data_IF_631930942229
#
_entry.id   IF_631930942229
#
_cell.length_a   1.000
_cell.length_b   1.000
_cell.length_c   1.000
_cell.angle_alpha   90.00
_cell.angle_beta   90.00
_cell.angle_gamma   90.00
#
_symmetry.space_group_name_H-M   'P 1'
#
loop_
_entity.id
_entity.type
_entity.pdbx_description
1 polymer ?
#
# COMPACT_ATOMS: atom_id res chain seq x y z
N UNK A 1 20.89 -22.47 19.20
CA UNK A 1 21.43 -20.85 19.35
C UNK A 1 20.31 -19.94 18.23
N UNK A 2 19.40 -20.69 18.30
CA UNK A 2 17.72 -19.39 17.37
C UNK A 2 16.68 -18.79 18.59
N UNK A 3 16.90 -18.99 19.61
CA UNK A 3 15.56 -19.32 20.19
C UNK A 3 16.08 -17.61 21.30
N UNK A 4 17.20 -17.09 21.12
CA UNK A 4 17.46 -15.60 21.61
C UNK A 4 17.04 -14.29 20.50
N UNK A 5 17.20 -14.85 19.46
CA UNK A 5 16.72 -13.82 18.38
C UNK A 5 15.44 -13.90 18.06
N UNK A 6 14.54 -14.85 18.21
CA UNK A 6 13.17 -14.76 17.80
C UNK A 6 12.58 -13.74 18.87
N UNK A 7 13.20 -13.67 20.07
CA UNK A 7 12.89 -12.76 21.50
C UNK A 7 12.58 -11.50 21.41
N UNK A 8 13.87 -11.03 20.74
CA UNK A 8 13.98 -9.79 20.16
C UNK A 8 13.27 -9.49 19.55
N UNK A 9 12.71 -9.87 18.22
CA UNK A 9 11.53 -9.94 17.45
C UNK A 9 10.23 -9.54 17.75
N UNK A 10 10.02 -10.30 19.01
CA UNK A 10 8.94 -10.12 19.47
C UNK A 10 8.89 -9.19 20.37
N UNK A 11 9.31 -8.85 20.89
CA UNK A 11 9.71 -7.53 21.80
C UNK A 11 9.85 -6.46 21.30
N UNK A 12 10.21 -6.23 20.19
CA UNK A 12 10.18 -4.72 19.28
C UNK A 12 8.71 -5.03 18.54
N UNK A 13 7.99 -5.94 18.36
CA UNK A 13 7.00 -6.16 17.74
C UNK A 13 5.82 -5.70 19.30
N UNK A 14 6.12 -6.04 20.08
CA UNK A 14 5.14 -5.73 21.44
C UNK A 14 5.67 -4.25 21.53
N UNK A 15 6.88 -3.89 21.66
CA UNK A 15 7.21 -2.48 22.11
C UNK A 15 6.74 -1.76 21.30
N UNK A 16 6.48 -1.89 19.37
CA UNK A 16 5.93 -1.34 18.76
C UNK A 16 4.44 -1.20 19.14
N UNK A 17 3.41 -1.96 19.04
CA UNK A 17 2.17 -2.04 19.20
C UNK A 17 2.40 -0.84 20.98
N UNK A 18 2.76 -0.92 21.72
CA UNK A 18 2.48 -0.13 22.88
C UNK A 18 2.64 0.99 22.21
N UNK A 19 3.81 1.36 22.04
CA UNK A 19 4.18 2.92 21.33
C UNK A 19 2.96 3.44 21.07
N UNK A 20 2.39 2.42 19.92
CA UNK A 20 1.07 2.89 19.02
C UNK A 20 -0.03 3.35 20.16
N UNK A 21 -0.32 2.24 20.93
CA UNK A 21 -1.28 2.29 21.51
C UNK A 21 -1.16 3.75 22.69
N UNK A 22 0.00 4.04 23.16
CA UNK A 22 0.58 5.06 24.17
C UNK A 22 0.09 6.48 23.00
N UNK A 23 0.35 6.56 22.09
CA UNK A 23 0.18 6.81 20.60
C UNK A 23 -0.96 7.72 20.68
N UNK A 24 -2.17 6.20 20.30
CA UNK A 24 -3.44 6.30 20.37
C UNK A 24 -4.38 6.86 21.96
N UNK A 25 -3.49 6.95 22.69
CA UNK A 25 -4.24 7.18 23.74
C UNK A 25 -3.97 8.87 24.78
N UNK A 26 -2.52 9.15 23.71
CA UNK A 26 -2.19 10.73 24.25
C UNK A 26 -1.66 11.24 23.16
N UNK A 27 -2.30 10.77 22.20
CA UNK A 27 -2.54 12.16 21.08
C UNK A 27 -2.68 13.22 21.26
N UNK A 28 -3.96 13.81 22.34
CA UNK A 28 -4.41 15.07 22.68
C UNK A 28 -3.51 15.97 23.07
N UNK A 29 -2.55 15.33 23.67
CA UNK A 29 -1.75 16.15 25.03
C UNK A 29 0.01 16.21 24.36
N UNK A 30 -0.16 15.82 22.94
CA UNK A 30 0.91 16.17 21.87
C UNK A 30 0.65 17.20 21.13
N UNK A 31 1.01 18.53 21.10
CA UNK A 31 0.01 19.25 20.20
C UNK A 31 0.39 19.32 18.61
N UNK A 32 1.28 18.89 17.77
CA UNK A 32 2.15 18.54 16.90
C UNK A 32 1.29 17.48 15.84
N UNK A 33 1.04 16.33 17.39
CA UNK A 33 -0.08 15.21 16.60
C UNK A 33 -1.32 15.30 16.84
N UNK A 34 -1.71 16.33 17.61
CA UNK A 34 -3.06 16.64 18.04
C UNK A 34 -3.57 17.05 16.85
N UNK A 35 -3.22 18.31 15.79
CA UNK A 35 -3.74 18.79 14.83
C UNK A 35 -3.64 18.10 13.75
N UNK A 36 -2.97 17.05 13.45
CA UNK A 36 -2.55 16.35 12.27
C UNK A 36 -3.46 15.32 12.35
N UNK A 37 -3.57 14.46 13.73
CA UNK A 37 -4.24 13.41 13.94
C UNK A 37 -5.67 13.74 13.40
N UNK A 38 -5.85 14.97 14.59
CA UNK A 38 -7.51 15.20 15.23
C UNK A 38 -8.17 15.78 13.75
N UNK A 39 -7.41 16.23 12.44
CA UNK A 39 -7.96 16.39 11.38
C UNK A 39 -7.85 15.03 10.68
N UNK A 40 -7.09 14.22 10.09
CA UNK A 40 -7.40 13.15 9.59
C UNK A 40 -8.74 11.62 10.13
N UNK A 41 -8.22 11.84 11.28
CA UNK A 41 -9.42 10.92 12.18
C UNK A 41 -10.49 11.28 12.37
N UNK A 42 -10.74 12.58 12.99
CA UNK A 42 -11.94 13.42 13.21
C UNK A 42 -12.52 13.36 11.89
N UNK A 43 -11.91 13.87 10.92
CA UNK A 43 -12.69 13.81 9.42
C UNK A 43 -13.50 12.31 8.71
N UNK A 44 -12.17 11.22 9.10
CA UNK A 44 -12.48 10.02 8.79
C UNK A 44 -13.94 8.89 10.05
N UNK A 45 -13.78 9.81 11.33
CA UNK A 45 -14.88 9.36 12.42
C UNK A 45 -16.32 9.66 12.39
N UNK A 46 -16.20 11.28 11.63
CA UNK A 46 -17.56 12.06 11.98
C UNK A 46 -17.81 12.68 9.98
N UNK A 47 -18.26 11.56 9.64
CA UNK A 47 -18.08 11.82 7.99
C UNK A 47 -19.72 12.80 7.93
N UNK A 48 -20.37 13.41 8.79
CA UNK A 48 -21.88 13.94 8.66
C UNK A 48 -21.55 15.42 8.94
N UNK A 49 -20.22 15.41 10.30
CA UNK A 49 -20.19 16.90 10.70
C UNK A 49 -18.80 17.53 9.78
N UNK A 50 -17.72 17.12 8.93
CA UNK A 50 -16.70 17.70 8.75
C UNK A 50 -16.95 18.53 7.38
N UNK A 51 -16.06 19.13 7.31
CA UNK A 51 -16.17 20.76 6.39
C UNK A 51 -15.79 19.69 5.02
N UNK A 52 -16.59 20.01 3.74
CA UNK A 52 -16.94 18.67 2.72
C UNK A 52 -15.60 18.99 1.74
N UNK A 53 -14.78 20.30 2.14
CA UNK A 53 -13.39 20.01 1.35
C UNK A 53 -12.29 19.95 1.97
N UNK A 54 -11.92 18.70 3.46
CA UNK A 54 -11.09 17.80 4.04
C UNK A 54 -12.14 16.53 3.59
N UNK A 55 -12.81 15.85 2.83
CA UNK A 55 -13.26 15.02 2.37
C UNK A 55 -13.54 14.78 0.75
N UNK A 56 -13.18 15.80 0.44
CA UNK A 56 -13.18 16.06 -0.89
C UNK A 56 -12.52 14.77 -1.84
N UNK A 57 -11.52 14.95 -1.85
CA UNK A 57 -10.35 13.67 -2.26
C UNK A 57 -11.22 12.15 -1.71
N UNK A 58 -11.28 11.70 -0.83
CA UNK A 58 -11.95 10.74 -0.53
C UNK A 58 -13.26 10.48 -1.16
N UNK A 59 -14.48 11.61 -0.85
CA UNK A 59 -15.55 11.55 -1.66
C UNK A 59 -15.39 10.92 -3.04
N UNK A 60 -15.02 11.92 -3.76
CA UNK A 60 -14.66 11.73 -5.42
C UNK A 60 -13.69 10.51 -5.80
N UNK A 61 -12.74 9.70 -4.77
CA UNK A 61 -12.36 8.79 -4.71
C UNK A 61 -13.10 7.61 -4.96
N UNK A 62 -14.20 7.64 -3.57
CA UNK A 62 -15.85 6.61 -3.70
C UNK A 62 -16.57 6.87 -5.07
N UNK A 63 -16.71 8.22 -5.58
CA UNK A 63 -16.95 8.19 -6.89
C UNK A 63 -16.59 7.60 -8.00
N UNK A 64 -15.20 7.80 -7.97
CA UNK A 64 -14.76 6.78 -9.46
C UNK A 64 -15.12 5.54 -8.52
N UNK A 65 -14.31 4.93 -7.88
CA UNK A 65 -15.01 3.28 -7.77
C UNK A 65 -16.20 3.42 -8.45
N UNK A 66 -17.01 4.01 -7.47
CA UNK A 66 -18.67 3.49 -7.36
C UNK A 66 -19.03 3.78 -9.41
N UNK A 67 -19.05 4.68 -9.83
CA UNK A 67 -18.64 5.06 -11.23
C UNK A 67 -18.39 4.34 -12.38
N UNK A 68 -17.10 3.31 -12.47
CA UNK A 68 -16.15 2.40 -12.86
C UNK A 68 -17.67 1.18 -13.32
N UNK A 69 -18.23 0.60 -12.17
CA UNK A 69 -18.83 -0.75 -12.28
C UNK A 69 -18.32 -1.67 -12.81
N UNK A 70 -18.78 -2.94 -13.12
CA UNK A 70 -17.65 -3.83 -13.92
C UNK A 70 -16.86 -4.20 -14.99
N UNK A 71 -16.63 -2.91 -15.78
CA UNK A 71 -15.91 -3.22 -16.49
C UNK A 71 -15.37 -1.36 -17.25
N UNK A 72 -15.60 -0.69 -16.30
CA UNK A 72 -15.23 0.52 -16.41
C UNK A 72 -15.99 1.51 -17.19
N UNK A 73 -15.32 2.92 -17.32
CA UNK A 73 -15.59 3.93 -17.94
C UNK A 73 -14.87 3.26 -19.81
N UNK A 74 -14.04 2.98 -19.50
CA UNK A 74 -12.73 2.77 -21.00
C UNK A 74 -11.78 3.78 -20.11
N UNK A 75 -10.73 3.12 -21.12
CA UNK A 75 -9.41 3.89 -20.44
C UNK A 75 -9.10 5.14 -21.23
N UNK A 76 -8.79 6.30 -20.40
CA UNK A 76 -8.53 7.67 -20.58
C UNK A 76 -10.02 8.03 -20.40
N UNK A 77 -11.29 7.82 -20.56
CA UNK A 77 -12.63 8.40 -19.85
C UNK A 77 -12.54 8.65 -18.91
N UNK A 78 -11.53 8.68 -17.81
CA UNK A 78 -11.83 9.15 -16.18
C UNK A 78 -12.51 10.67 -16.43
N UNK A 79 -13.50 10.66 -14.97
CA UNK A 79 -13.82 12.37 -15.24
C UNK A 79 -13.00 12.77 -14.00
N UNK A 80 -13.05 11.90 -12.97
CA UNK A 80 -12.52 11.97 -11.61
C UNK A 80 -10.82 12.90 -12.36
N UNK A 81 -10.35 12.56 -12.76
CA UNK A 81 -8.94 12.81 -13.13
C UNK A 81 -8.65 14.11 -13.22
N UNK A 82 -9.51 14.49 -14.16
CA UNK A 82 -8.93 15.99 -15.06
C UNK A 82 -9.95 16.95 -13.69
N UNK A 83 -10.48 16.78 -13.11
CA UNK A 83 -11.65 17.80 -12.59
C UNK A 83 -11.39 17.61 -10.71
N UNK A 84 -11.58 16.89 -10.14
CA UNK A 84 -12.21 16.68 -8.73
C UNK A 84 -11.17 15.98 -7.85
N UNK A 85 -10.03 15.20 -9.00
CA UNK A 85 -8.96 14.41 -7.54
C UNK A 85 -7.32 15.21 -7.53
N UNK A 86 -7.17 16.36 -6.50
CA UNK A 86 -5.95 16.71 -6.68
C UNK A 86 -4.65 16.25 -6.80
N UNK A 87 -4.94 14.85 -5.84
CA UNK A 87 -3.82 14.01 -5.86
C UNK A 87 -3.78 12.64 -6.64
N UNK A 88 -4.75 12.71 -7.78
CA UNK A 88 -5.18 11.27 -8.35
C UNK A 88 -4.14 10.53 -8.80
N UNK A 89 -3.25 11.59 -8.99
CA UNK A 89 -2.02 10.65 -10.01
C UNK A 89 -1.01 9.93 -9.00
N UNK A 90 -0.89 9.91 -7.57
CA UNK A 90 -0.68 9.62 -6.65
C UNK A 90 -0.94 8.92 -5.86
N UNK A 91 -1.72 8.90 -4.62
CA UNK A 91 -2.48 8.47 -3.68
C UNK A 91 -3.83 7.92 -4.23
N UNK A 92 -4.68 8.58 -5.04
CA UNK A 92 -5.79 7.61 -4.94
C UNK A 92 -5.84 7.31 -6.74
N UNK A 93 -4.58 6.82 -7.39
CA UNK A 93 -4.82 6.15 -8.90
C UNK A 93 -5.07 4.70 -8.95
N UNK A 94 -5.43 4.05 -7.73
CA UNK A 94 -6.43 3.21 -7.32
C UNK A 94 -7.50 3.27 -7.71
N UNK A 95 -7.96 4.48 -7.27
CA UNK A 95 -9.69 4.83 -7.65
C UNK A 95 -9.55 5.14 -9.04
N UNK A 96 -8.85 5.82 -9.67
CA UNK A 96 -8.79 6.07 -11.63
C UNK A 96 -8.91 4.66 -11.94
N UNK A 97 -7.86 3.66 -11.36
CA UNK A 97 -8.06 2.27 -12.33
C UNK A 97 -9.62 1.88 -12.28
N UNK A 98 -10.06 1.49 -10.80
CA UNK A 98 -11.57 1.77 -10.86
C UNK A 98 -12.24 2.21 -11.49
N UNK A 99 -12.16 3.50 -11.99
CA UNK A 99 -13.64 4.31 -12.48
C UNK A 99 -13.05 3.41 -14.13
N UNK A 100 -11.74 3.84 -14.63
CA UNK A 100 -11.57 3.55 -16.19
C UNK A 100 -11.53 1.77 -16.54
N UNK A 101 -11.28 1.22 -15.70
CA UNK A 101 -11.32 -0.37 -16.07
C UNK A 101 -11.97 -1.42 -15.15
N UNK A 102 -13.06 -0.93 -14.36
CA UNK A 102 -13.93 -0.80 -13.21
C UNK A 102 -13.38 -1.91 -12.26
N UNK A 103 -14.35 -3.18 -11.57
CA UNK A 103 -14.01 -3.82 -10.63
C UNK A 103 -13.11 -4.99 -11.32
N UNK A 104 -13.24 -5.47 -12.04
CA UNK A 104 -12.19 -6.60 -13.00
C UNK A 104 -10.89 -6.10 -13.13
N UNK A 105 -11.16 -4.90 -13.49
CA UNK A 105 -9.34 -4.20 -13.83
C UNK A 105 -8.88 -3.93 -12.37
N UNK A 106 -9.59 -3.69 -11.15
CA UNK A 106 -9.20 -3.85 -9.96
C UNK A 106 -8.94 -5.12 -9.26
N UNK A 107 -9.29 -5.94 -9.86
CA UNK A 107 -9.46 -7.49 -9.74
C UNK A 107 -7.72 -7.42 -10.45
N UNK A 108 -7.72 -7.35 -11.51
CA UNK A 108 -6.79 -8.18 -12.36
C UNK A 108 -5.02 -7.43 -11.39
N UNK A 109 -5.55 -5.81 -11.48
CA UNK A 109 -4.10 -4.78 -10.89
C UNK A 109 -3.77 -6.05 -9.17
N UNK A 110 -4.77 -6.28 -8.62
CA UNK A 110 -4.55 -6.95 -7.38
C UNK A 110 -4.26 -8.03 -7.51
N UNK A 111 -4.92 -8.99 -8.25
CA UNK A 111 -4.38 -10.26 -8.72
C UNK A 111 -2.98 -10.37 -9.07
N UNK A 112 -2.51 -9.32 -10.07
CA UNK A 112 -1.04 -9.03 -9.90
C UNK A 112 0.19 -8.86 -9.11
N UNK A 113 -0.20 -7.80 -8.09
CA UNK A 113 0.47 -8.13 -6.79
C UNK A 113 0.21 -9.10 -6.13
N UNK A 114 -0.58 -9.97 -6.09
CA UNK A 114 -0.90 -11.37 -4.77
C UNK A 114 0.05 -12.12 -6.08
N UNK A 115 0.31 -12.68 -6.88
CA UNK A 115 1.14 -13.24 -7.93
C UNK A 115 2.67 -12.41 -7.69
N UNK A 116 2.89 -11.25 -7.48
CA UNK A 116 3.99 -10.56 -7.46
C UNK A 116 4.81 -11.23 -5.68
N UNK A 117 3.93 -11.24 -5.13
CA UNK A 117 4.21 -11.11 -3.17
C UNK A 117 4.58 -12.88 -3.44
N UNK A 118 3.38 -13.60 -4.00
CA UNK A 118 3.92 -14.92 -3.66
C UNK A 118 5.23 -15.16 -4.71
N UNK A 119 5.19 -15.03 -5.35
CA UNK A 119 6.39 -15.15 -5.89
C UNK A 119 7.57 -14.78 -5.33
N UNK A 120 7.47 -13.50 -4.65
CA UNK A 120 9.10 -12.80 -4.00
C UNK A 120 9.35 -14.12 -2.80
N UNK A 121 8.00 -14.33 -1.88
CA UNK A 121 8.02 -15.14 -0.79
C UNK A 121 8.56 -16.60 -1.26
N UNK A 122 8.53 -16.81 -1.87
CA UNK A 122 8.84 -17.96 -3.04
C UNK A 122 10.56 -18.17 -3.34
N UNK A 123 11.00 -17.27 -3.80
CA UNK A 123 12.36 -16.84 -4.05
C UNK A 123 12.56 -16.57 -2.47
N UNK A 124 12.43 -16.18 -1.38
CA UNK A 124 13.10 -15.98 0.02
C UNK A 124 12.67 -17.70 0.64
N UNK A 125 11.77 -18.27 0.33
CA UNK A 125 12.28 -19.45 0.66
C UNK A 125 12.93 -20.87 0.06
N UNK A 126 13.64 -20.04 -1.09
CA UNK A 126 14.52 -20.78 -1.70
C UNK A 126 15.65 -19.64 -1.77
N UNK A 127 16.05 -18.97 -0.65
CA UNK A 127 17.02 -18.48 -1.09
C UNK A 127 18.46 -18.89 -0.69
N UNK A 128 19.72 -18.78 -0.86
CA UNK A 128 20.92 -19.75 -0.55
C UNK A 128 21.56 -19.24 0.91
N UNK A 129 21.11 -18.04 1.24
CA UNK A 129 21.27 -17.60 2.75
C UNK A 129 20.41 -16.60 3.42
N UNK A 130 20.71 -16.77 4.81
CA UNK A 130 19.36 -16.34 5.41
C UNK A 130 19.22 -14.87 5.65
N UNK A 131 20.31 -14.07 4.83
CA UNK A 131 20.45 -12.32 4.49
C UNK A 131 19.50 -11.82 2.94
N UNK A 132 19.35 -13.03 2.12
CA UNK A 132 18.62 -12.96 1.19
C UNK A 132 17.46 -13.11 1.31
N UNK A 133 17.10 -14.24 1.86
CA UNK A 133 15.72 -14.68 2.81
C UNK A 133 14.55 -13.65 3.22
N UNK A 134 15.58 -12.92 4.13
CA UNK A 134 15.01 -12.27 5.31
C UNK A 134 14.91 -10.60 4.20
N UNK A 135 15.69 -10.66 3.54
CA UNK A 135 15.15 -9.14 2.65
C UNK A 135 14.90 -9.43 1.70
N UNK A 136 14.35 -10.41 1.14
CA UNK A 136 13.22 -10.79 0.06
C UNK A 136 11.94 -10.78 0.87
N UNK A 137 11.67 -11.87 2.09
CA UNK A 137 10.06 -11.22 2.67
C UNK A 137 10.43 -10.19 3.28
N UNK A 138 11.03 -9.44 3.60
CA UNK A 138 10.63 -7.86 3.63
C UNK A 138 10.54 -7.06 3.36
N UNK A 139 11.16 -7.21 1.59
CA UNK A 139 10.56 -6.70 0.55
C UNK A 139 8.81 -7.01 0.28
N UNK A 140 8.68 -7.83 -0.14
CA UNK A 140 7.01 -8.61 0.18
C UNK A 140 6.41 -8.37 1.11
N UNK A 141 6.61 -8.04 2.00
CA UNK A 141 5.91 -7.46 3.38
C UNK A 141 5.40 -6.48 3.11
N UNK A 142 6.66 -5.21 2.89
CA UNK A 142 6.47 -3.73 2.95
C UNK A 142 5.64 -3.46 1.08
N UNK A 143 5.92 -4.17 0.12
CA UNK A 143 4.48 -4.23 -0.61
C UNK A 143 3.65 -4.59 -0.56
N UNK A 144 3.17 -5.73 0.31
CA UNK A 144 2.13 -6.05 0.31
C UNK A 144 1.16 -5.09 1.18
N UNK A 145 1.74 -4.44 2.09
CA UNK A 145 1.29 -3.80 3.23
C UNK A 145 1.01 -2.38 2.78
N UNK A 146 1.79 -1.63 1.50
CA UNK A 146 1.67 -0.27 1.25
C UNK A 146 0.43 -0.59 0.32
N UNK A 147 0.14 -2.17 -0.48
CA UNK A 147 -1.06 -1.99 -1.52
C UNK A 147 -2.45 -2.19 -0.71
N UNK A 148 -1.81 -3.09 0.14
CA UNK A 148 -3.12 -3.23 1.58
C UNK A 148 -3.59 -1.80 2.03
N UNK A 149 -2.79 -0.68 2.47
CA UNK A 149 -3.14 0.22 2.91
C UNK A 149 -3.44 1.35 2.08
N UNK A 150 -3.10 1.12 0.41
CA UNK A 150 -3.96 2.43 0.05
C UNK A 150 -5.15 1.65 -0.44
N UNK A 151 -5.30 0.36 -0.98
CA UNK A 151 -6.90 0.11 -0.97
C UNK A 151 -7.64 0.68 0.20
N UNK A 152 -7.11 0.25 1.41
CA UNK A 152 -8.10 0.59 2.71
C UNK A 152 -8.23 1.93 2.94
N UNK A 153 -7.49 2.93 1.98
CA UNK A 153 -7.33 4.38 1.97
C UNK A 153 -8.15 5.04 1.05
N UNK A 154 -8.08 4.31 0.04
CA UNK A 154 -9.09 4.27 -0.98
C UNK A 154 -10.34 3.92 -0.96
N UNK A 155 -10.88 3.30 -0.69
CA UNK A 155 -12.35 2.45 0.21
C UNK A 155 -12.62 2.96 1.57
N UNK A 156 -12.40 4.22 1.62
CA UNK A 156 -12.18 4.62 3.24
C UNK A 156 -12.59 4.15 4.49
N UNK A 157 -11.57 2.76 4.20
CA UNK A 157 -12.17 1.86 5.34
C UNK A 157 -10.80 2.21 6.62
N UNK A 158 -9.99 3.43 5.97
CA UNK A 158 -8.80 3.77 6.83
C UNK A 158 -8.67 5.26 6.56
N UNK A 159 -8.22 6.27 7.65
CA UNK A 159 -8.00 7.19 7.31
C UNK A 159 -6.83 7.96 5.72
N UNK A 160 -7.10 8.75 5.62
CA UNK A 160 -6.02 8.76 4.23
C UNK A 160 -5.12 9.54 4.76
N UNK A 161 -3.80 8.84 4.79
CA UNK A 161 -2.51 8.55 5.05
C UNK A 161 -1.41 8.87 4.12
N UNK A 162 -1.64 9.15 2.73
CA UNK A 162 -0.85 9.59 1.33
C UNK A 162 0.37 8.54 1.05
N UNK A 163 -0.51 7.30 1.37
CA UNK A 163 0.48 6.29 0.72
C UNK A 163 0.12 5.85 -0.97
N UNK A 164 1.45 6.22 -1.64
CA UNK A 164 1.41 5.58 -2.57
C UNK A 164 1.43 4.01 -3.07
N UNK A 165 0.51 4.32 -4.70
CA UNK A 165 0.39 2.58 -4.78
C UNK A 165 1.67 2.22 -5.84
N UNK A 166 2.02 0.89 -5.23
CA UNK A 166 3.64 0.65 -5.89
C UNK A 166 3.55 1.10 -7.38
N UNK A 167 4.60 0.92 -7.94
CA UNK A 167 4.50 0.89 -9.65
C UNK A 167 3.28 1.75 -10.47
N UNK A 168 2.38 2.31 -9.97
CA UNK A 168 1.57 2.90 -10.13
C UNK A 168 1.37 4.34 -10.31
N UNK A 169 1.58 4.41 -8.51
CA UNK A 169 1.95 6.06 -7.91
C UNK A 169 2.83 7.08 -9.34
N UNK A 170 2.71 8.13 -9.45
CA UNK A 170 3.25 9.04 -10.15
C UNK A 170 4.19 9.91 -8.89
N UNK A 171 5.39 9.30 -7.92
CA UNK A 171 6.18 9.45 -7.71
C UNK A 171 8.09 8.88 -7.46
N UNK A 172 8.60 10.18 -8.37
CA UNK A 172 9.75 9.50 -8.36
C UNK A 172 10.50 8.98 -7.25
N UNK A 173 10.76 9.82 -6.21
CA UNK A 173 11.28 8.74 -5.40
C UNK A 173 10.95 7.62 -5.01
N UNK A 174 9.70 7.22 -5.11
CA UNK A 174 8.91 5.93 -4.40
C UNK A 174 8.62 5.23 -5.74
N UNK A 175 8.98 5.31 -7.00
CA UNK A 175 9.33 4.91 -7.91
C UNK A 175 10.91 4.29 -8.04
N UNK A 176 11.49 4.67 -7.39
CA UNK A 176 13.10 4.82 -7.68
C UNK A 176 13.42 4.00 -6.80
N UNK A 177 12.95 3.67 -5.10
CA UNK A 177 12.74 2.71 -4.53
C UNK A 177 12.49 1.24 -4.66
N UNK A 178 11.52 1.61 -4.93
CA UNK A 178 10.34 0.21 -5.28
C UNK A 178 11.11 -0.57 -6.42
N UNK A 179 11.71 -0.36 -7.50
CA UNK A 179 12.40 -0.42 -8.32
C UNK A 179 14.20 -1.10 -8.13
N UNK A 180 14.22 -0.48 -6.75
CA UNK A 180 15.69 -0.96 -6.11
C UNK A 180 15.44 -1.77 -5.82
N UNK A 181 14.04 -1.96 -5.22
CA UNK A 181 13.85 -3.43 -4.11
C UNK A 181 13.89 -4.43 -5.07
N UNK A 182 12.81 -4.40 -6.24
CA UNK A 182 12.97 -5.23 -7.43
C UNK A 182 14.05 -5.75 -7.70
N UNK A 183 15.13 -4.95 -7.81
CA UNK A 183 16.35 -5.03 -8.10
C UNK A 183 17.42 -6.23 -7.44
N UNK A 184 17.01 -5.78 -5.61
CA UNK A 184 17.55 -6.69 -4.75
C UNK A 184 17.10 -7.84 -4.76
N UNK A 185 15.65 -7.91 -5.09
CA UNK A 185 14.85 -9.57 -5.18
C UNK A 185 14.98 -10.11 -6.49
N UNK A 186 15.31 -9.65 -7.40
CA UNK A 186 15.78 -10.66 -9.27
C UNK A 186 17.16 -10.42 -8.62
N UNK A 187 18.38 -10.35 -7.33
CA UNK A 187 19.60 -10.48 -6.85
C UNK A 187 19.60 -11.77 -6.45
N UNK A 188 18.58 -11.75 -5.46
CA UNK A 188 18.72 -13.03 -4.89
C UNK A 188 17.49 -13.96 -5.35
N UNK A 189 17.09 -13.89 -6.44
CA UNK A 189 16.72 -14.79 -7.50
C UNK A 189 17.23 -15.63 -8.29
N UNK A 190 18.41 -14.81 -8.53
CA UNK A 190 19.83 -15.34 -9.74
C UNK A 190 20.35 -16.24 -8.60
N UNK A 191 20.42 -16.11 -7.26
CA UNK A 191 21.44 -16.77 -6.25
C UNK A 191 20.64 -18.26 -5.89
N UNK A 192 18.98 -17.81 -5.72
CA UNK A 192 17.88 -19.40 -5.11
C UNK A 192 18.02 -20.28 -6.28
N UNK A 193 18.21 -21.61 -5.39
CA UNK A 193 18.00 -22.73 -5.86
C UNK A 193 16.75 -22.84 -6.31
N UNK A 194 16.03 -22.40 -7.50
CA UNK A 194 15.27 -22.54 -8.16
C UNK A 194 15.16 -23.34 -9.10
N UNK A 195 14.01 -24.49 -9.51
CA UNK A 195 13.47 -25.13 -10.27
C UNK A 195 13.56 -24.42 -11.80
N UNK A 196 14.66 -24.47 -12.90
CA UNK A 196 14.56 -24.14 -14.45
C UNK A 196 13.22 -24.27 -14.74
N UNK A 197 12.49 -23.09 -14.61
CA UNK A 197 11.52 -23.78 -16.11
C UNK A 197 11.81 -23.84 -17.16
N UNK A 198 12.45 -23.51 -18.40
CA UNK A 198 13.23 -23.57 -19.47
C UNK A 198 14.82 -23.84 -19.09
N UNK A 199 14.88 -25.27 -20.06
CA UNK A 199 16.59 -25.88 -20.27
C UNK A 199 16.30 -25.62 -21.54
N UNK A 200 16.54 -24.47 -22.69
CA UNK A 200 16.43 -24.66 -24.16
C UNK A 200 17.89 -25.14 -23.91
#
# INVERSE_FOLDING_TARGET
MGEGRARWFVIGGIAAVIVLVIVINFYDDIPILKDYMADRIGSWLNKDLTDTDKRWQTNHSLFALGSGGFFGSGLGNSKQKYFYVSESHTDFIFSIIGEELGFVGCCLVLGLFALLILRGIYIGMRARDRFGALLAFGIMVQIGLQVALNVAVVTDTLPNTGISLPFFSYGGSSTLVTLGEMGFLLSVSRQADLPRLYSF
#
